data_IF_340995083996
#
_entry.id   IF_340995083996
#
_cell.length_a   1.000
_cell.length_b   1.000
_cell.length_c   1.000
_cell.angle_alpha   90.00
_cell.angle_beta   90.00
_cell.angle_gamma   90.00
#
_symmetry.space_group_name_H-M   'P 1'
#
loop_
_entity.id
_entity.type
_entity.pdbx_description
1 polymer ?
#
# COMPACT_ATOMS: atom_id res chain seq x y z
N UNK A 1 26.74 -9.86 -58.06
CA UNK A 1 26.83 -8.68 -56.51
C UNK A 1 25.30 -8.65 -55.99
N UNK A 2 24.95 -9.32 -54.84
CA UNK A 2 23.49 -9.25 -54.68
C UNK A 2 23.22 -8.24 -53.42
N UNK A 3 22.53 -7.09 -53.55
CA UNK A 3 22.77 -5.92 -52.24
C UNK A 3 22.25 -6.87 -50.89
N UNK A 4 23.03 -6.93 -49.96
CA UNK A 4 22.71 -6.94 -48.43
C UNK A 4 21.44 -6.26 -48.29
N UNK A 5 20.38 -6.94 -47.92
CA UNK A 5 19.28 -6.28 -47.19
C UNK A 5 19.63 -6.09 -45.71
N UNK A 6 19.48 -4.86 -45.33
CA UNK A 6 19.91 -4.28 -44.37
C UNK A 6 18.44 -4.99 -43.74
N UNK A 7 18.47 -5.35 -42.22
CA UNK A 7 17.52 -5.86 -41.43
C UNK A 7 17.40 -4.69 -40.83
N UNK A 8 15.68 -4.14 -40.97
CA UNK A 8 15.52 -3.47 -40.22
C UNK A 8 15.15 -4.01 -38.50
N UNK A 9 14.89 -2.57 -37.71
CA UNK A 9 15.05 -3.41 -36.72
C UNK A 9 13.99 -3.77 -36.51
N UNK A 10 13.53 -4.78 -35.77
CA UNK A 10 12.12 -5.75 -35.53
C UNK A 10 11.42 -4.30 -34.62
N UNK A 11 10.08 -4.03 -35.01
CA UNK A 11 9.35 -3.33 -33.63
C UNK A 11 8.93 -3.75 -32.57
N UNK A 12 9.71 -3.24 -31.77
CA UNK A 12 9.72 -4.16 -30.44
C UNK A 12 7.79 -3.84 -30.09
N UNK A 13 7.54 -5.45 -29.59
CA UNK A 13 6.08 -5.41 -29.43
C UNK A 13 5.51 -4.48 -28.23
N UNK A 14 4.70 -3.93 -28.78
CA UNK A 14 3.52 -2.67 -27.31
C UNK A 14 3.47 -3.42 -26.03
N UNK A 15 4.07 -4.49 -26.03
CA UNK A 15 3.93 -5.45 -25.25
C UNK A 15 4.81 -6.57 -24.79
N UNK A 16 6.19 -5.42 -24.58
CA UNK A 16 7.48 -6.11 -24.37
C UNK A 16 7.84 -5.52 -23.31
N UNK A 17 8.68 -6.29 -22.27
CA UNK A 17 9.28 -5.38 -20.81
C UNK A 17 7.97 -4.94 -19.91
N UNK A 18 8.46 -4.11 -19.31
CA UNK A 18 7.38 -3.44 -18.02
C UNK A 18 5.60 -3.71 -18.64
N UNK A 19 5.00 -3.10 -19.25
CA UNK A 19 3.69 -3.23 -20.05
C UNK A 19 3.23 -4.52 -19.40
N UNK A 20 3.87 -6.00 -20.03
CA UNK A 20 3.27 -6.91 -19.82
C UNK A 20 4.08 -7.42 -18.21
N UNK A 21 4.74 -7.33 -17.68
CA UNK A 21 4.77 -7.09 -15.74
C UNK A 21 3.76 -6.75 -15.45
N UNK A 22 3.26 -5.53 -15.89
CA UNK A 22 1.82 -4.76 -15.28
C UNK A 22 0.49 -5.73 -15.86
N UNK A 23 0.65 -5.82 -17.09
CA UNK A 23 -0.43 -6.97 -17.61
C UNK A 23 -0.57 -8.35 -16.91
N UNK A 24 0.16 -8.92 -16.85
CA UNK A 24 0.20 -10.30 -15.59
C UNK A 24 0.07 -9.72 -14.13
N UNK A 25 0.29 -8.48 -13.39
CA UNK A 25 0.06 -8.03 -12.22
C UNK A 25 -1.10 -8.33 -12.31
N UNK A 26 -2.13 -7.39 -13.19
CA UNK A 26 -3.08 -7.32 -13.36
C UNK A 26 -4.34 -8.33 -13.54
N UNK A 27 -3.90 -9.38 -14.29
CA UNK A 27 -4.36 -10.84 -14.46
C UNK A 27 -4.51 -11.71 -12.90
N UNK A 28 -3.58 -11.81 -12.63
CA UNK A 28 -3.08 -12.14 -11.06
C UNK A 28 -4.08 -11.31 -9.80
N UNK A 29 -4.46 -10.21 -9.99
CA UNK A 29 -5.12 -9.66 -9.21
C UNK A 29 -6.45 -9.92 -9.27
N UNK A 30 -6.93 -9.52 -10.89
CA UNK A 30 -8.12 -10.18 -11.06
C UNK A 30 -8.87 -12.04 -11.07
N UNK A 31 -7.94 -12.56 -11.02
CA UNK A 31 -8.29 -13.82 -10.61
C UNK A 31 -8.12 -13.92 -9.18
N UNK A 32 -7.23 -13.12 -8.27
CA UNK A 32 -7.51 -13.02 -6.91
C UNK A 32 -9.10 -12.82 -6.65
N UNK A 33 -9.71 -11.80 -6.83
CA UNK A 33 -11.03 -11.27 -6.55
C UNK A 33 -12.56 -11.94 -7.19
N UNK A 34 -11.98 -13.22 -7.82
CA UNK A 34 -13.14 -14.25 -8.64
C UNK A 34 -13.71 -14.73 -7.17
N UNK A 35 -14.89 -14.67 -7.31
CA UNK A 35 -15.56 -15.56 -5.79
C UNK A 35 -16.34 -16.68 -6.22
N UNK A 36 -15.59 -17.13 -7.19
CA UNK A 36 -16.81 -18.66 -7.61
C UNK A 36 -16.08 -18.89 -9.07
N UNK A 37 -16.63 -19.85 -9.55
CA UNK A 37 -16.12 -20.06 -10.92
C UNK A 37 -17.03 -19.24 -11.76
N UNK A 38 -16.55 -19.00 -13.14
CA UNK A 38 -17.06 -17.92 -14.10
C UNK A 38 -17.50 -18.83 -15.26
N UNK A 39 -18.05 -18.32 -16.47
CA UNK A 39 -18.16 -18.71 -17.57
C UNK A 39 -17.98 -17.12 -18.58
N UNK A 40 -17.31 -17.11 -19.51
CA UNK A 40 -16.07 -18.18 -19.12
C UNK A 40 -14.98 -18.09 -17.85
N UNK A 41 -14.21 -19.22 -18.08
CA UNK A 41 -13.64 -19.74 -16.84
C UNK A 41 -12.78 -18.54 -16.71
N UNK A 42 -11.99 -17.72 -17.53
CA UNK A 42 -11.09 -16.91 -17.45
C UNK A 42 -11.64 -15.67 -17.76
N UNK A 43 -11.77 -13.95 -17.64
CA UNK A 43 -12.21 -13.27 -18.20
C UNK A 43 -11.17 -13.08 -19.49
N UNK A 44 -11.75 -12.02 -20.37
CA UNK A 44 -10.92 -11.57 -21.07
C UNK A 44 -9.71 -11.05 -20.80
N UNK A 45 -9.21 -9.97 -20.33
CA UNK A 45 -8.13 -9.84 -19.33
C UNK A 45 -7.50 -10.54 -19.11
N UNK A 46 -7.72 -11.70 -18.16
CA UNK A 46 -6.68 -12.50 -17.94
C UNK A 46 -6.37 -13.31 -18.99
N UNK A 47 -7.00 -13.85 -20.11
CA UNK A 47 -6.81 -14.80 -21.07
C UNK A 47 -6.17 -13.92 -22.35
N UNK A 48 -6.16 -12.46 -22.34
CA UNK A 48 -5.11 -11.96 -23.23
C UNK A 48 -4.26 -11.81 -23.12
N UNK A 49 -4.27 -11.54 -21.44
CA UNK A 49 -2.56 -11.43 -21.27
C UNK A 49 -1.93 -12.69 -20.82
N UNK A 50 -2.18 -14.19 -20.44
CA UNK A 50 -1.73 -15.16 -20.94
C UNK A 50 -1.31 -14.89 -22.71
N UNK A 51 -1.88 -15.17 -22.99
CA UNK A 51 -1.81 -15.44 -24.67
C UNK A 51 -0.64 -14.27 -25.21
N UNK A 52 -0.89 -12.91 -24.83
CA UNK A 52 0.52 -11.84 -25.03
C UNK A 52 1.69 -12.85 -24.52
N UNK A 53 1.70 -12.92 -23.16
CA UNK A 53 2.99 -13.90 -22.65
C UNK A 53 3.19 -14.90 -23.46
N UNK A 54 2.46 -15.95 -23.36
CA UNK A 54 2.53 -17.04 -24.48
C UNK A 54 3.40 -16.62 -26.01
N UNK A 55 2.75 -15.62 -26.49
CA UNK A 55 3.32 -14.85 -27.89
C UNK A 55 4.75 -14.12 -27.58
N UNK A 56 5.03 -13.99 -26.53
CA UNK A 56 6.71 -13.42 -26.13
C UNK A 56 7.36 -14.65 -25.77
N UNK A 57 7.01 -15.50 -25.29
CA UNK A 57 8.21 -16.68 -25.18
C UNK A 57 8.42 -17.25 -26.36
N UNK A 58 7.27 -17.52 -27.60
CA UNK A 58 7.40 -17.94 -28.67
C UNK A 58 8.22 -17.62 -29.44
N UNK A 59 7.82 -16.00 -29.54
CA UNK A 59 8.57 -15.43 -30.46
C UNK A 59 10.61 -15.34 -30.37
N UNK A 60 10.63 -15.36 -28.93
CA UNK A 60 12.37 -15.53 -28.24
C UNK A 60 12.64 -17.25 -28.05
N UNK A 61 12.11 -18.11 -28.63
CA UNK A 61 12.16 -19.37 -28.59
C UNK A 61 11.66 -20.30 -27.12
N UNK A 62 11.46 -19.82 -26.21
CA UNK A 62 11.33 -20.15 -24.74
C UNK A 62 9.65 -20.87 -24.68
N UNK A 63 10.05 -21.73 -23.80
CA UNK A 63 9.05 -22.90 -23.20
C UNK A 63 7.92 -22.04 -22.78
N UNK A 64 6.54 -21.42 -23.00
CA UNK A 64 5.57 -20.72 -22.09
C UNK A 64 4.81 -21.77 -21.74
N UNK A 65 4.37 -20.97 -20.33
CA UNK A 65 3.56 -21.49 -19.35
C UNK A 65 2.22 -22.74 -19.68
N UNK A 66 2.48 -23.51 -19.93
CA UNK A 66 1.38 -24.62 -20.71
C UNK A 66 -0.12 -24.04 -20.19
N UNK A 67 -0.32 -23.27 -19.04
CA UNK A 67 -1.89 -22.68 -18.79
C UNK A 67 -1.69 -21.52 -18.05
N UNK A 68 -2.95 -20.94 -18.00
CA UNK A 68 -3.63 -19.45 -16.74
C UNK A 68 -2.66 -20.40 -15.43
N UNK A 69 -3.12 -20.86 -14.49
CA UNK A 69 -2.67 -21.52 -13.69
C UNK A 69 -0.84 -22.29 -13.36
N UNK A 70 -0.30 -22.41 -14.43
CA UNK A 70 1.26 -22.90 -14.40
C UNK A 70 2.05 -21.23 -14.69
N UNK A 71 1.13 -20.06 -15.42
CA UNK A 71 1.54 -18.36 -15.02
C UNK A 71 1.65 -18.10 -13.84
N UNK A 72 0.46 -18.54 -13.08
CA UNK A 72 0.40 -18.37 -11.61
C UNK A 72 1.25 -18.74 -10.77
N UNK A 73 2.18 -19.80 -11.01
CA UNK A 73 3.03 -21.01 -10.19
C UNK A 73 4.69 -20.24 -10.63
N UNK A 74 4.25 -19.60 -12.10
CA UNK A 74 5.68 -19.21 -11.88
C UNK A 74 5.55 -17.68 -11.37
N UNK A 75 4.50 -16.79 -11.39
CA UNK A 75 4.32 -15.81 -10.50
C UNK A 75 4.98 -15.89 -8.79
N UNK A 76 4.62 -17.21 -8.74
CA UNK A 76 4.63 -17.59 -6.86
C UNK A 76 6.67 -18.19 -6.94
N UNK A 77 7.31 -18.56 -8.21
CA UNK A 77 8.51 -19.44 -7.92
C UNK A 77 9.79 -18.48 -8.61
N UNK A 78 9.48 -17.58 -9.54
CA UNK A 78 10.38 -16.89 -10.03
C UNK A 78 9.94 -15.04 -9.87
N UNK A 79 11.28 -14.58 -9.13
CA UNK A 79 11.63 -13.39 -9.22
C UNK A 79 10.79 -12.30 -10.64
N UNK A 80 10.29 -11.33 -10.85
CA UNK A 80 9.89 -10.30 -11.70
C UNK A 80 11.20 -10.52 -12.96
N UNK A 81 12.47 -10.43 -12.16
CA UNK A 81 13.29 -10.36 -13.08
C UNK A 81 14.22 -11.06 -13.69
N UNK A 82 13.42 -12.15 -13.16
CA UNK A 82 14.68 -13.58 -13.36
C UNK A 82 14.00 -14.57 -14.65
N UNK A 83 14.51 -15.66 -15.37
CA UNK A 83 13.75 -16.82 -15.68
C UNK A 83 12.94 -17.52 -14.83
N UNK A 84 12.08 -17.65 -15.84
CA UNK A 84 11.60 -17.71 -17.09
C UNK A 84 11.07 -16.87 -17.67
N UNK A 85 11.03 -15.24 -17.08
CA UNK A 85 9.89 -14.48 -18.05
C UNK A 85 11.19 -14.40 -19.05
N UNK A 86 9.89 -13.81 -20.28
CA UNK A 86 10.42 -13.70 -21.63
C UNK A 86 10.47 -12.26 -21.27
N UNK A 87 10.24 -11.30 -20.70
CA UNK A 87 10.34 -9.70 -20.99
C UNK A 87 11.72 -9.67 -20.44
N UNK A 88 12.02 -8.15 -21.52
CA UNK A 88 13.61 -8.02 -21.27
C UNK A 88 13.03 -6.83 -20.46
N UNK A 89 13.69 -6.19 -19.25
CA UNK A 89 13.35 -4.81 -18.23
C UNK A 89 14.81 -4.53 -18.18
N UNK A 90 14.31 -2.94 -18.11
CA UNK A 90 15.92 -1.91 -18.36
C UNK A 90 16.80 -2.72 -16.95
N UNK A 91 18.04 -1.92 -17.52
CA UNK A 91 19.42 -2.55 -16.81
C UNK A 91 19.12 -1.92 -15.06
N UNK A 92 18.38 -0.63 -14.48
CA UNK A 92 18.10 -0.15 -13.63
C UNK A 92 16.74 -0.74 -13.11
N UNK A 93 16.19 -1.73 -13.96
CA UNK A 93 14.79 -2.65 -13.06
C UNK A 93 15.63 -3.38 -12.11
N UNK A 94 14.94 -2.92 -10.60
CA UNK A 94 15.45 -3.61 -9.58
C UNK A 94 14.40 -4.58 -9.29
N UNK A 95 14.35 -5.46 -9.67
CA UNK A 95 13.59 -6.51 -9.28
C UNK A 95 13.31 -6.79 -7.51
N UNK A 96 14.99 -6.90 -7.11
CA UNK A 96 14.67 -7.27 -5.22
C UNK A 96 14.36 -8.70 -5.08
N UNK A 97 14.67 -9.86 -5.98
CA UNK A 97 14.05 -10.95 -5.85
C UNK A 97 12.77 -11.12 -5.68
N UNK A 98 11.85 -10.31 -6.14
CA UNK A 98 10.34 -10.03 -5.72
C UNK A 98 9.76 -11.19 -6.79
N UNK A 99 8.49 -11.78 -6.10
CA UNK A 99 7.43 -12.47 -6.75
C UNK A 99 5.87 -12.02 -6.94
N UNK A 100 5.47 -11.75 -7.61
CA UNK A 100 3.54 -11.50 -7.93
C UNK A 100 2.90 -12.33 -7.41
N UNK A 101 3.29 -13.13 -6.60
CA UNK A 101 2.28 -14.72 -5.69
C UNK A 101 3.09 -14.92 -4.64
N UNK A 102 2.52 -15.32 -3.54
CA UNK A 102 3.35 -15.22 -2.47
C UNK A 102 2.72 -17.26 -2.53
N UNK A 103 4.32 -17.42 -2.48
CA UNK A 103 3.66 -19.17 -2.49
C UNK A 103 3.50 -20.10 -1.60
N UNK A 104 3.46 -19.43 -0.64
CA UNK A 104 2.05 -20.03 0.88
C UNK A 104 1.26 -20.04 1.18
N UNK A 105 0.16 -18.71 0.52
CA UNK A 105 -1.22 -18.33 0.60
C UNK A 105 -1.80 -18.70 -0.53
N UNK A 106 -0.75 -18.34 -2.05
CA UNK A 106 -1.01 -18.37 -3.29
C UNK A 106 -2.34 -17.14 -3.47
N UNK A 107 -2.21 -16.29 -2.57
CA UNK A 107 -2.14 -14.31 -3.04
C UNK A 107 -1.34 -13.65 -3.97
N UNK A 108 -1.97 -12.48 -4.03
CA UNK A 108 -0.65 -11.66 -4.74
C UNK A 108 -0.53 -10.55 -3.79
N UNK A 109 0.78 -10.58 -4.13
CA UNK A 109 2.07 -9.94 -2.84
C UNK A 109 1.57 -7.92 -3.50
N UNK A 110 2.41 -7.59 -2.13
CA UNK A 110 2.08 -6.32 -2.62
C UNK A 110 3.03 -6.01 -3.67
N UNK A 111 3.89 -6.68 -4.08
CA UNK A 111 4.82 -5.60 -5.33
C UNK A 111 3.63 -6.10 -6.71
N UNK A 112 2.40 -7.17 -6.73
CA UNK A 112 1.31 -7.22 -7.76
C UNK A 112 0.56 -6.42 -7.33
N UNK A 113 0.27 -5.81 -6.53
CA UNK A 113 -0.86 -4.91 -6.47
C UNK A 113 -0.25 -3.31 -7.16
N UNK A 114 1.43 -3.29 -6.79
CA UNK A 114 1.57 -2.11 -7.37
C UNK A 114 2.31 -1.78 -8.28
N UNK A 115 2.77 -3.51 -9.22
CA UNK A 115 2.97 -3.25 -10.88
C UNK A 115 1.50 -3.53 -11.53
N UNK A 116 0.59 -3.77 -10.87
CA UNK A 116 -0.95 -3.82 -11.69
C UNK A 116 -1.71 -2.51 -12.57
N UNK A 117 -1.66 -2.80 -13.80
CA UNK A 117 -2.38 -1.81 -14.45
C UNK A 117 -3.36 -1.12 -13.36
N UNK A 118 -3.47 0.40 -13.51
CA UNK A 118 -4.71 1.33 -13.52
C UNK A 118 -5.56 0.92 -14.86
N UNK A 119 -6.29 -0.11 -15.14
CA UNK A 119 -6.42 -0.82 -16.69
C UNK A 119 -7.51 0.22 -16.42
N UNK A 120 -7.91 0.44 -18.16
CA UNK A 120 -8.90 1.49 -18.41
C UNK A 120 -10.47 0.80 -18.12
N UNK A 121 -10.08 -0.35 -17.65
CA UNK A 121 -12.02 -1.45 -17.20
C UNK A 121 -12.44 -0.34 -16.17
N UNK A 122 -13.14 0.52 -16.61
CA UNK A 122 -13.71 1.61 -15.30
C UNK A 122 -14.29 1.07 -14.10
N UNK A 123 -15.03 0.77 -14.36
CA UNK A 123 -15.84 0.01 -13.78
C UNK A 123 -15.78 -1.34 -12.18
N UNK A 124 -14.92 -1.55 -12.30
CA UNK A 124 -13.98 -2.45 -10.92
C UNK A 124 -13.33 -1.69 -10.00
N UNK A 125 -12.25 -1.17 -10.60
CA UNK A 125 -11.20 0.02 -10.64
C UNK A 125 -11.57 1.39 -9.83
N UNK A 126 -12.88 2.03 -11.10
CA UNK A 126 -13.96 2.77 -9.89
C UNK A 126 -14.41 2.55 -8.91
N UNK A 127 -15.24 1.42 -8.96
CA UNK A 127 -15.51 1.11 -7.37
C UNK A 127 -14.74 0.72 -5.67
N UNK A 128 -13.63 0.49 -6.24
CA UNK A 128 -12.48 0.56 -5.11
C UNK A 128 -11.68 1.72 -4.85
N UNK A 129 -11.07 2.69 -5.44
CA UNK A 129 -10.91 4.24 -5.67
C UNK A 129 -12.14 4.91 -5.20
N UNK A 130 -13.63 4.32 -5.34
CA UNK A 130 -14.56 5.24 -5.03
C UNK A 130 -14.89 5.11 -3.92
N UNK A 131 -14.91 4.26 -3.03
CA UNK A 131 -15.21 4.35 -1.72
C UNK A 131 -14.39 5.32 -1.21
N UNK A 132 -12.70 5.41 -1.04
CA UNK A 132 -12.19 6.75 -0.87
C UNK A 132 -12.92 8.09 -1.13
N UNK A 133 -12.60 8.18 -2.74
CA UNK A 133 -13.24 8.92 -3.69
C UNK A 133 -14.59 9.81 -2.56
N UNK A 134 -15.61 8.87 -2.85
CA UNK A 134 -17.05 9.00 -2.16
C UNK A 134 -16.97 9.20 -0.71
N UNK A 135 -16.11 8.69 -0.13
CA UNK A 135 -15.98 9.67 1.67
C UNK A 135 -15.48 10.97 1.65
N UNK A 136 -14.23 10.57 0.85
CA UNK A 136 -13.80 12.48 0.27
C UNK A 136 -14.94 13.50 -0.15
N UNK A 137 -16.00 13.05 -1.02
CA UNK A 137 -16.87 13.97 -1.72
C UNK A 137 -18.03 13.91 -0.54
N UNK A 138 -18.51 13.18 0.30
CA UNK A 138 -19.73 13.25 0.82
C UNK A 138 -19.08 14.14 2.54
N UNK A 139 -17.81 14.09 2.83
CA UNK A 139 -17.23 14.54 3.76
C UNK A 139 -16.92 16.30 3.61
N UNK A 140 -16.68 16.38 2.30
CA UNK A 140 -16.43 17.78 1.37
C UNK A 140 -17.62 18.38 1.60
N UNK A 141 -18.72 17.89 0.96
CA UNK A 141 -20.03 18.65 0.99
C UNK A 141 -20.61 18.48 1.89
N UNK A 142 -20.81 17.80 3.36
CA UNK A 142 -20.71 18.27 4.54
C UNK A 142 -20.00 18.89 5.83
N UNK A 143 -19.12 19.49 5.15
CA UNK A 143 -17.66 20.12 5.62
C UNK A 143 -17.41 19.47 6.98
N UNK A 144 -17.55 18.44 6.93
CA UNK A 144 -16.95 17.28 8.28
C UNK A 144 -15.48 16.61 8.15
N UNK A 145 -14.56 17.31 7.78
CA UNK A 145 -13.33 16.78 8.09
C UNK A 145 -12.86 15.94 9.40
N UNK A 146 -13.64 15.95 10.55
CA UNK A 146 -13.83 14.83 11.74
C UNK A 146 -13.91 13.67 10.62
N UNK A 147 -15.31 13.41 10.18
CA UNK A 147 -15.69 12.52 9.71
C UNK A 147 -14.87 11.50 9.02
N UNK A 148 -13.79 12.52 7.90
CA UNK A 148 -13.24 11.77 7.20
C UNK A 148 -12.30 11.15 7.85
N UNK A 149 -11.29 11.92 8.76
CA UNK A 149 -10.59 11.51 9.99
C UNK A 149 -11.00 9.63 10.82
N UNK A 150 -12.08 10.18 11.77
CA UNK A 150 -12.68 8.83 12.01
C UNK A 150 -13.04 7.44 11.53
N UNK A 151 -13.27 7.79 9.87
CA UNK A 151 -13.42 7.11 8.69
C UNK A 151 -12.06 6.47 8.46
N UNK A 152 -11.43 6.81 7.97
CA UNK A 152 -9.64 6.31 7.73
C UNK A 152 -8.96 5.60 9.00
N UNK A 153 -9.40 6.00 10.20
CA UNK A 153 -8.93 5.55 11.48
C UNK A 153 -9.92 4.06 11.52
N UNK A 154 -10.88 4.34 11.31
CA UNK A 154 -11.95 3.01 11.56
C UNK A 154 -11.02 2.15 10.51
N UNK A 155 -10.94 2.44 9.31
CA UNK A 155 -10.13 1.48 8.60
C UNK A 155 -9.02 0.83 9.23
N UNK A 156 -8.07 1.39 9.09
CA UNK A 156 -6.43 1.56 9.61
C UNK A 156 -6.72 0.30 10.95
N UNK A 157 -7.70 0.96 12.11
CA UNK A 157 -7.58 0.12 12.93
C UNK A 157 -8.37 -1.19 13.54
N UNK A 158 -9.81 -1.50 12.40
CA UNK A 158 -10.54 -2.33 12.73
C UNK A 158 -10.28 -2.62 11.49
N UNK A 159 -9.52 -3.61 11.08
CA UNK A 159 -9.91 -4.22 9.27
C UNK A 159 -10.99 -5.19 9.67
N UNK A 160 -11.37 -5.74 10.87
CA UNK A 160 -12.37 -6.89 10.42
C UNK A 160 -13.24 -6.69 11.87
N UNK A 161 -14.21 -7.03 11.71
CA UNK A 161 -15.81 -6.04 12.64
C UNK A 161 -16.75 -7.72 12.85
N UNK A 162 -17.37 -7.73 13.80
CA UNK A 162 -18.24 -8.96 14.00
C UNK A 162 -19.24 -8.30 13.07
N UNK A 163 -20.40 -8.57 12.88
CA UNK A 163 -21.83 -8.07 12.39
C UNK A 163 -23.22 -7.40 13.13
N UNK A 164 -22.34 -7.54 14.44
CA UNK A 164 -22.43 -6.60 15.62
C UNK A 164 -22.04 -5.29 16.09
N UNK A 165 -20.60 -5.39 15.44
CA UNK A 165 -20.10 -4.01 15.79
C UNK A 165 -20.39 -3.43 14.27
N UNK A 166 -19.97 -3.60 12.91
CA UNK A 166 -20.41 -3.58 11.84
C UNK A 166 -21.88 -2.68 12.10
N UNK A 167 -22.98 -3.24 12.30
CA UNK A 167 -24.40 -2.96 12.85
C UNK A 167 -24.52 -1.57 13.70
N UNK A 168 -23.49 -1.67 14.54
CA UNK A 168 -23.37 -0.81 15.84
C UNK A 168 -22.57 -0.07 15.31
N UNK A 169 -21.76 0.90 14.21
CA UNK A 169 -20.82 1.89 14.03
C UNK A 169 -21.36 3.23 14.21
N UNK A 170 -22.16 3.05 13.52
CA UNK A 170 -22.88 4.91 13.55
C UNK A 170 -23.35 5.14 15.20
N UNK A 171 -23.96 4.48 15.96
CA UNK A 171 -24.30 4.55 17.16
C UNK A 171 -23.40 4.54 18.06
N UNK A 172 -22.01 4.05 17.99
CA UNK A 172 -20.70 4.09 18.66
C UNK A 172 -20.12 5.10 18.65
N UNK A 173 -20.21 5.78 17.27
CA UNK A 173 -19.24 7.17 16.62
C UNK A 173 -20.23 8.16 15.67
N UNK A 174 -20.62 8.58 16.48
CA UNK A 174 -21.14 9.75 15.44
C UNK A 174 -20.68 10.93 14.24
N UNK A 175 -19.10 10.67 14.33
CA UNK A 175 -18.99 11.12 13.21
C UNK A 175 -18.24 10.45 12.21
N UNK A 176 -18.40 8.71 12.44
CA UNK A 176 -19.43 8.18 11.30
C UNK A 176 -20.38 7.72 10.88
N UNK A 177 -21.18 8.49 11.52
CA UNK A 177 -22.59 8.22 10.83
C UNK A 177 -23.22 8.65 8.97
N UNK A 178 -22.33 9.82 8.70
CA UNK A 178 -22.37 10.41 7.86
C UNK A 178 -21.83 8.99 6.75
N UNK A 179 -20.87 8.32 6.84
CA UNK A 179 -19.92 7.67 6.07
C UNK A 179 -20.44 5.97 6.42
N UNK A 180 -21.45 5.96 7.10
CA UNK A 180 -22.08 4.58 7.37
C UNK A 180 -22.19 3.76 6.63
N UNK A 181 -22.86 3.80 4.99
CA UNK A 181 -23.18 3.36 4.38
C UNK A 181 -21.74 2.52 3.14
N UNK A 182 -21.09 3.87 3.12
CA UNK A 182 -19.53 3.71 2.57
C UNK A 182 -18.71 2.74 3.15
N UNK A 183 -18.85 2.84 4.53
CA UNK A 183 -18.21 1.63 5.17
C UNK A 183 -18.53 0.31 5.38
N UNK A 184 -19.85 0.04 5.40
CA UNK A 184 -20.58 -1.06 5.22
C UNK A 184 -19.94 -1.74 3.97
N UNK A 185 -19.72 -0.91 2.87
CA UNK A 185 -19.29 -1.48 1.10
C UNK A 185 -17.96 -1.55 1.79
N UNK A 186 -17.33 -1.22 2.68
CA UNK A 186 -15.48 -1.61 2.76
C UNK A 186 -15.40 -2.78 3.09
N UNK A 187 -16.47 -3.28 3.56
CA UNK A 187 -16.42 -4.49 4.42
C UNK A 187 -17.21 -5.87 3.90
N UNK A 188 -16.45 -6.59 3.45
CA UNK A 188 -17.01 -8.12 2.91
C UNK A 188 -16.80 -9.31 3.74
N UNK A 189 -17.72 -10.25 3.96
CA UNK A 189 -17.65 -11.62 4.32
C UNK A 189 -16.58 -12.07 4.67
N UNK A 190 -15.80 -12.41 6.05
CA UNK A 190 -14.82 -13.24 6.18
C UNK A 190 -14.74 -15.19 5.23
N UNK A 191 -14.14 -14.91 4.37
CA UNK A 191 -14.00 -16.60 3.58
C UNK A 191 -13.48 -17.50 4.63
N UNK A 192 -14.26 -18.59 4.58
CA UNK A 192 -13.97 -19.86 5.14
C UNK A 192 -12.60 -20.34 4.96
N UNK A 193 -11.95 -19.78 4.02
CA UNK A 193 -10.59 -20.38 3.95
C UNK A 193 -9.27 -19.73 5.17
N UNK A 194 -10.37 -19.14 5.52
CA UNK A 194 -9.43 -17.90 6.94
C UNK A 194 -9.64 -19.05 8.30
N UNK A 195 -11.02 -19.61 7.78
CA UNK A 195 -11.42 -20.42 9.45
C UNK A 195 -10.43 -21.93 9.79
N UNK A 196 -10.39 -21.78 11.51
CA UNK A 196 -9.45 -23.30 11.68
C UNK A 196 -10.22 -23.41 12.64
N UNK A 197 -10.69 -24.88 12.99
CA UNK A 197 -11.45 -25.11 14.15
C UNK A 197 -12.43 -24.20 14.38
N UNK A 198 -13.09 -23.93 13.93
CA UNK A 198 -14.11 -23.02 14.31
C UNK A 198 -14.33 -21.28 14.44
N UNK A 199 -12.96 -21.20 14.42
CA UNK A 199 -12.33 -19.65 14.78
C UNK A 199 -11.64 -19.20 13.73
N UNK A 200 -11.26 -17.29 13.54
CA UNK A 200 -10.85 -16.74 12.68
C UNK A 200 -9.45 -16.57 14.02
N UNK A 201 -8.60 -16.29 13.08
CA UNK A 201 -7.41 -16.08 13.64
C UNK A 201 -6.89 -14.16 13.64
N UNK A 202 -6.62 -13.36 14.23
CA UNK A 202 -6.57 -12.02 13.74
C UNK A 202 -4.93 -11.76 14.38
N UNK A 203 -4.25 -11.02 13.50
CA UNK A 203 -3.69 -10.99 13.79
C UNK A 203 -2.51 -9.76 14.85
N UNK A 204 -1.84 -9.90 16.08
CA UNK A 204 -1.84 -9.06 16.69
C UNK A 204 -1.13 -7.79 16.55
N UNK A 205 -0.92 -7.32 15.03
CA UNK A 205 -0.19 -6.25 14.89
C UNK A 205 -1.28 -5.16 14.10
N UNK A 206 -1.69 -6.12 12.94
CA UNK A 206 -2.61 -5.23 12.17
C UNK A 206 -4.05 -5.35 12.49
N UNK A 207 -4.36 -6.82 13.19
CA UNK A 207 -5.75 -6.53 13.03
C UNK A 207 -6.31 -7.77 12.10
N UNK A 208 -5.49 -7.62 10.65
CA UNK A 208 -6.08 -8.48 10.11
C UNK A 208 -6.65 -10.40 9.73
N UNK A 209 -6.99 -10.46 9.48
CA UNK A 209 -7.32 -12.00 9.49
C UNK A 209 -5.71 -12.66 8.94
N UNK A 210 -5.84 -13.90 10.05
CA UNK A 210 -4.52 -14.60 9.35
C UNK A 210 -5.28 -16.09 8.54
N UNK A 211 -4.34 -16.50 7.63
CA UNK A 211 -4.36 -17.29 6.77
C UNK A 211 -3.88 -18.37 7.09
N UNK A 212 -4.78 -19.34 7.66
CA UNK A 212 -4.21 -20.57 7.91
C UNK A 212 -2.94 -21.44 7.05
N UNK A 213 -1.52 -21.32 7.02
CA UNK A 213 -1.07 -22.23 6.58
C UNK A 213 -0.50 -23.65 6.97
N UNK A 214 -0.47 -24.89 6.88
CA UNK A 214 -0.14 -25.99 7.13
C UNK A 214 -0.97 -26.41 8.28
N UNK A 215 0.03 -27.21 9.37
CA UNK A 215 -1.02 -27.16 10.42
C UNK A 215 -1.51 -26.42 11.59
N UNK A 216 -0.28 -25.70 12.17
CA UNK A 216 -0.13 -24.99 12.96
C UNK A 216 0.25 -23.84 13.23
N UNK A 217 0.42 -23.43 11.59
CA UNK A 217 0.84 -22.10 11.15
C UNK A 217 0.03 -21.07 10.73
N UNK A 218 0.25 -20.04 10.60
CA UNK A 218 -0.33 -18.52 9.96
C UNK A 218 0.12 -17.49 9.50
N UNK A 219 0.02 -16.94 8.65
CA UNK A 219 0.49 -16.04 7.71
C UNK A 219 -0.19 -14.50 7.20
N UNK A 220 0.38 -13.56 7.61
CA UNK A 220 -0.67 -12.12 7.48
C UNK A 220 -0.56 -12.05 6.50
N UNK A 221 -1.44 -11.29 5.98
CA UNK A 221 -1.10 -10.64 4.07
C UNK A 221 -0.58 -9.76 4.02
N UNK A 222 -0.35 -8.75 5.07
CA UNK A 222 0.31 -7.38 4.55
C UNK A 222 1.83 -7.75 5.25
N UNK A 223 2.96 -7.14 3.98
CA UNK A 223 3.94 -7.61 3.98
C UNK A 223 4.84 -7.01 5.11
N UNK A 224 4.75 -5.92 5.64
CA UNK A 224 5.21 -5.17 6.84
C UNK A 224 4.74 -6.24 8.40
N UNK A 225 3.90 -7.02 8.41
CA UNK A 225 3.34 -8.29 9.42
C UNK A 225 4.49 -9.13 8.97
N UNK A 226 4.70 -9.87 7.87
CA UNK A 226 5.79 -10.88 7.51
C UNK A 226 6.86 -10.85 8.06
N UNK A 227 7.21 -9.82 8.22
CA UNK A 227 8.68 -9.35 8.03
C UNK A 227 9.22 -9.80 9.81
N UNK A 228 8.18 -9.52 10.60
CA UNK A 228 8.60 -9.58 11.93
C UNK A 228 8.61 -11.26 12.93
N UNK A 229 8.51 -11.82 12.06
CA UNK A 229 9.27 -13.56 12.29
C UNK A 229 7.79 -13.44 12.66
N UNK A 230 6.68 -14.40 11.99
CA UNK A 230 5.62 -14.86 12.34
C UNK A 230 4.23 -14.07 12.44
N UNK A 231 3.32 -14.10 12.24
CA UNK A 231 2.44 -13.32 12.32
C UNK A 231 1.67 -13.78 13.96
N UNK A 232 1.91 -13.06 15.14
CA UNK A 232 1.45 -13.68 15.87
C UNK A 232 -0.22 -13.23 16.03
N UNK A 233 -0.74 -14.42 16.94
CA UNK A 233 -2.06 -14.46 16.84
C UNK A 233 -2.39 -13.78 18.38
N UNK A 234 -3.00 -12.32 17.75
CA UNK A 234 -3.29 -11.38 18.82
C UNK A 234 -5.04 -11.76 19.52
N UNK A 235 -5.70 -12.36 18.28
CA UNK A 235 -6.92 -12.56 19.20
C UNK A 235 -7.45 -13.86 18.19
N UNK A 236 -8.48 -14.83 19.10
CA UNK A 236 -9.19 -15.44 18.54
C UNK A 236 -10.90 -14.82 18.43
N UNK A 237 -11.51 -15.30 16.87
CA UNK A 237 -13.00 -14.68 17.37
C UNK A 237 -13.32 -16.01 16.47
N UNK A 238 -14.62 -16.54 17.19
CA UNK A 238 -15.34 -17.75 16.96
C UNK A 238 -16.33 -17.25 15.57
N UNK A 239 -16.31 -17.95 14.72
CA UNK A 239 -17.13 -17.63 13.49
C UNK A 239 -18.54 -17.32 13.61
N UNK A 240 -19.10 -17.95 14.51
CA UNK A 240 -20.59 -17.21 14.73
C UNK A 240 -20.78 -16.34 15.51
N UNK A 241 -19.85 -15.54 16.09
CA UNK A 241 -19.86 -14.62 17.27
C UNK A 241 -20.52 -13.49 16.54
N UNK A 242 -21.90 -12.33 16.93
CA UNK A 242 -21.97 -11.58 16.39
C UNK A 242 -22.74 -11.28 14.84
N UNK A 243 -23.28 -12.00 14.75
CA UNK A 243 -24.13 -12.50 13.04
C UNK A 243 -22.63 -12.87 11.85
N UNK A 244 -21.51 -13.61 12.63
CA UNK A 244 -20.55 -13.65 11.37
C UNK A 244 -19.40 -12.30 11.29
N UNK A 245 -18.22 -12.79 11.52
CA UNK A 245 -17.14 -12.05 10.38
C UNK A 245 -16.98 -11.20 9.42
N UNK A 246 -16.88 -9.91 9.54
CA UNK A 246 -16.25 -9.28 8.00
C UNK A 246 -15.00 -8.39 8.34
N UNK A 247 -14.44 -8.84 7.04
CA UNK A 247 -13.31 -8.28 6.67
C UNK A 247 -13.49 -6.80 5.51
N UNK A 248 -12.30 -5.63 5.83
CA UNK A 248 -12.35 -4.51 4.79
C UNK A 248 -11.81 -5.15 3.79
N UNK A 249 -12.43 -5.18 2.62
CA UNK A 249 -12.11 -5.70 0.83
C UNK A 249 -10.28 -5.65 0.58
N UNK A 250 -10.13 -6.09 -0.05
CA UNK A 250 -8.45 -6.57 -0.08
C UNK A 250 -7.71 -5.14 -0.54
N UNK A 251 -7.94 -4.34 -1.15
CA UNK A 251 -7.51 -3.16 -1.38
C UNK A 251 -7.55 -1.80 -0.50
N UNK A 252 -8.63 -2.29 0.66
CA UNK A 252 -8.56 -1.53 1.46
C UNK A 252 -7.64 -1.83 2.54
N UNK A 253 -7.58 -3.38 2.72
CA UNK A 253 -6.25 -3.53 3.75
C UNK A 253 -5.13 -3.47 3.18
N UNK A 254 -4.54 -3.62 2.03
CA UNK A 254 -3.44 -3.39 1.00
C UNK A 254 -3.12 -1.75 1.36
N UNK A 255 -4.11 -0.88 1.09
CA UNK A 255 -3.40 0.53 0.61
C UNK A 255 -4.21 1.45 1.59
N UNK A 256 -4.69 1.34 2.84
CA UNK A 256 -5.16 1.67 3.67
C UNK A 256 -4.81 1.33 5.01
N UNK A 257 -5.29 -0.04 5.28
CA UNK A 257 -4.78 -0.68 6.45
C UNK A 257 -3.39 -0.48 6.66
N UNK A 258 -2.94 -1.08 5.88
CA UNK A 258 -1.03 -1.31 5.50
C UNK A 258 -0.47 0.06 6.00
N UNK A 259 -0.46 0.65 5.12
CA UNK A 259 0.18 2.01 5.06
C UNK A 259 -0.13 2.80 6.02
N UNK A 260 -1.72 2.98 6.61
CA UNK A 260 -1.92 3.54 7.63
C UNK A 260 -1.29 3.32 8.78
N UNK A 261 -0.78 2.08 9.20
CA UNK A 261 0.07 1.53 10.47
C UNK A 261 1.12 2.39 10.45
N UNK A 262 1.52 2.79 9.43
CA UNK A 262 3.21 3.39 9.57
C UNK A 262 2.97 5.12 9.87
N UNK A 263 1.57 5.34 9.77
CA UNK A 263 0.93 6.63 9.67
C UNK A 263 0.61 6.68 11.33
N UNK A 264 0.20 5.53 11.22
CA UNK A 264 0.03 6.39 13.42
C UNK A 264 1.05 5.46 14.26
N UNK A 265 1.37 4.83 13.58
CA UNK A 265 2.57 5.05 14.52
C UNK A 265 3.77 5.79 14.46
N UNK A 266 3.87 6.77 13.76
CA UNK A 266 4.31 7.90 13.97
C UNK A 266 3.58 8.96 14.14
N UNK A 267 2.36 8.87 14.01
CA UNK A 267 1.56 9.84 15.42
C UNK A 267 1.82 9.82 16.59
N UNK A 268 1.73 8.15 17.10
CA UNK A 268 2.24 8.14 18.38
C UNK A 268 3.35 8.28 18.97
N UNK A 269 4.59 8.42 18.13
CA UNK A 269 5.85 8.63 18.41
C UNK A 269 6.16 10.29 18.23
N UNK A 270 5.48 10.84 17.55
CA UNK A 270 5.25 12.54 17.65
C UNK A 270 4.57 12.76 18.97
N UNK A 271 3.28 12.27 19.04
CA UNK A 271 2.76 12.66 20.41
C UNK A 271 3.72 12.31 21.96
N UNK A 272 4.40 11.60 21.65
CA UNK A 272 5.19 10.82 22.39
C UNK A 272 6.25 12.07 23.23
N UNK A 273 6.48 13.13 21.76
CA UNK A 273 7.54 14.32 21.99
C UNK A 273 6.69 15.40 22.34
N UNK A 274 5.38 15.26 22.76
CA UNK A 274 4.97 16.63 23.45
C UNK A 274 4.03 17.63 22.05
N UNK A 275 3.96 16.71 20.80
CA UNK A 275 3.64 17.22 19.60
C UNK A 275 2.05 16.82 19.56
N UNK A 276 1.34 17.72 18.96
CA UNK A 276 0.13 17.36 18.37
C UNK A 276 -0.18 17.08 16.91
N UNK A 277 0.02 16.22 15.91
CA UNK A 277 -0.03 16.10 15.04
C UNK A 277 -1.80 15.91 14.55
N UNK A 278 -1.91 16.46 13.47
CA UNK A 278 -3.15 16.68 12.79
C UNK A 278 -3.31 15.70 11.65
N UNK A 279 -3.93 14.61 11.74
CA UNK A 279 -3.88 13.57 10.83
C UNK A 279 -4.77 13.72 9.55
N UNK A 280 -4.27 13.60 8.50
CA UNK A 280 -4.93 13.94 7.20
C UNK A 280 -6.07 14.76 6.86
N UNK A 281 -5.04 16.04 6.53
CA UNK A 281 -5.42 17.18 6.84
C UNK A 281 -6.68 17.72 5.27
N UNK A 282 -7.68 18.51 5.25
CA UNK A 282 -8.36 19.09 4.14
C UNK A 282 -8.60 17.32 3.46
N UNK A 283 -8.71 16.40 3.77
CA UNK A 283 -9.34 15.12 3.20
C UNK A 283 -8.46 14.74 2.20
N UNK A 284 -7.14 14.37 3.44
CA UNK A 284 -5.93 13.70 2.73
C UNK A 284 -5.25 14.32 1.31
N UNK A 285 -4.40 15.64 1.82
CA UNK A 285 -3.89 16.85 1.04
C UNK A 285 -2.61 15.97 1.10
N UNK A 286 -2.47 15.39 2.08
CA UNK A 286 -1.15 14.59 3.33
C UNK A 286 -1.51 14.12 4.30
N UNK A 287 -0.85 12.82 4.65
CA UNK A 287 -1.20 12.13 6.03
C UNK A 287 -0.92 13.04 7.19
N UNK A 288 0.16 13.57 7.68
CA UNK A 288 0.08 14.35 8.85
C UNK A 288 0.67 15.78 8.62
N UNK A 289 0.12 16.38 9.59
CA UNK A 289 0.47 18.13 10.10
C UNK A 289 1.13 18.08 11.34
N UNK A 290 2.39 18.30 11.52
CA UNK A 290 2.94 19.22 12.45
C UNK A 290 3.38 20.61 13.15
N UNK A 291 3.05 21.21 14.09
CA UNK A 291 3.25 22.43 13.98
C UNK A 291 4.54 21.92 15.23
N UNK A 292 6.05 22.92 14.64
CA UNK A 292 7.29 22.94 16.06
C UNK A 292 7.18 23.99 16.78
N UNK A 293 7.88 23.96 17.70
CA UNK A 293 8.00 25.23 18.61
C UNK A 293 8.44 26.37 17.40
N UNK A 294 8.30 27.73 17.94
CA UNK A 294 8.31 28.78 16.72
C UNK A 294 7.30 28.88 15.98
N UNK A 295 6.49 28.14 15.52
CA UNK A 295 4.92 28.11 14.31
C UNK A 295 5.63 27.68 13.06
N UNK A 296 6.53 26.94 12.88
CA UNK A 296 6.96 26.30 11.65
C UNK A 296 6.55 24.91 11.71
N UNK A 297 5.48 24.72 10.44
CA UNK A 297 4.61 24.09 9.83
C UNK A 297 5.64 22.82 8.83
N UNK A 298 5.68 21.18 9.41
CA UNK A 298 5.54 20.41 8.47
C UNK A 298 4.68 19.64 8.02
N UNK A 299 4.73 19.12 6.49
CA UNK A 299 3.59 18.55 6.04
C UNK A 299 4.39 16.92 5.82
N UNK A 300 4.02 15.93 6.41
CA UNK A 300 4.66 14.48 6.11
C UNK A 300 3.47 13.52 5.07
N UNK A 301 3.92 12.96 4.67
CA UNK A 301 3.30 11.96 3.57
C UNK A 301 4.16 10.59 3.71
N UNK A 302 3.47 9.77 4.28
CA UNK A 302 4.03 8.49 4.48
C UNK A 302 3.74 7.47 3.16
N UNK A 303 4.59 6.89 2.69
CA UNK A 303 4.53 5.82 1.84
C UNK A 303 5.52 4.50 2.11
N UNK A 304 4.99 3.42 2.55
CA UNK A 304 4.55 2.16 2.35
C UNK A 304 4.62 1.39 1.03
N UNK A 305 5.68 1.46 0.29
CA UNK A 305 5.25 1.00 -0.74
C UNK A 305 6.88 -0.32 -0.70
N UNK A 306 6.52 -1.42 -1.39
CA UNK A 306 7.61 -2.27 -1.72
C UNK A 306 8.67 -1.77 -3.26
N UNK A 307 8.07 -1.49 -4.36
CA UNK A 307 8.88 -1.19 -5.42
C UNK A 307 9.11 0.91 -5.24
N UNK A 308 10.38 1.34 -4.65
CA UNK A 308 11.02 2.65 -4.59
C UNK A 308 11.20 3.33 -5.84
N UNK A 309 10.81 2.36 -7.08
CA UNK A 309 11.11 2.46 -8.44
C UNK A 309 9.94 3.40 -9.11
N UNK A 310 8.83 2.37 -8.53
CA UNK A 310 7.36 2.64 -9.14
C UNK A 310 6.95 3.90 -8.19
N UNK A 311 7.29 3.77 -7.02
CA UNK A 311 7.49 4.83 -5.88
C UNK A 311 7.72 6.16 -6.45
N UNK A 312 9.30 6.31 -7.04
CA UNK A 312 9.62 7.60 -7.58
C UNK A 312 9.04 8.36 -8.93
N UNK A 313 8.71 7.05 -9.66
CA UNK A 313 7.97 7.74 -11.28
C UNK A 313 6.50 8.34 -10.60
N UNK A 314 5.95 7.97 -9.60
CA UNK A 314 4.57 7.83 -9.08
C UNK A 314 4.72 9.23 -8.12
N UNK A 315 5.98 9.59 -8.00
CA UNK A 315 6.04 10.90 -6.95
C UNK A 315 5.31 12.25 -7.26
N UNK A 316 4.97 13.11 -6.51
CA UNK A 316 4.33 13.89 -6.78
C UNK A 316 4.40 15.60 -5.80
N UNK A 317 4.52 16.19 -5.81
CA UNK A 317 4.28 17.65 -4.65
C UNK A 317 3.92 17.36 -3.99
N UNK A 318 3.27 17.36 -2.60
CA UNK A 318 2.55 17.45 -1.38
C UNK A 318 1.52 18.65 -1.92
N UNK A 319 0.60 18.68 -1.75
CA UNK A 319 -0.20 19.57 -1.74
C UNK A 319 -0.07 20.74 -0.66
N UNK A 320 -0.56 21.97 -1.51
CA UNK A 320 0.37 22.85 -0.13
C UNK A 320 -0.91 23.75 0.87
N UNK A 321 -2.49 22.77 0.37
CA UNK A 321 -3.18 23.16 1.25
C UNK A 321 -3.67 22.53 1.95
N UNK A 322 -3.65 21.98 3.34
CA UNK A 322 -3.35 23.70 4.19
C UNK A 322 -1.64 24.02 4.14
N UNK A 323 -1.53 25.39 4.42
CA UNK A 323 0.55 25.70 4.12
C UNK A 323 1.21 24.70 4.49
N UNK A 324 2.32 24.66 5.02
CA UNK A 324 3.36 23.91 5.46
C UNK A 324 4.94 25.08 4.75
N UNK A 325 5.51 24.77 6.05
CA UNK A 325 7.28 25.32 5.83
C UNK A 325 8.25 24.53 4.99
N UNK A 326 7.76 22.96 5.13
CA UNK A 326 8.61 21.96 4.71
C UNK A 326 7.58 20.65 4.64
N UNK A 327 7.97 19.98 3.36
CA UNK A 327 7.35 18.68 3.26
C UNK A 327 7.80 17.42 3.04
N UNK A 328 7.66 16.63 3.74
CA UNK A 328 8.51 15.41 3.48
C UNK A 328 7.86 13.84 2.95
N UNK A 329 8.52 13.41 2.14
CA UNK A 329 8.00 12.18 1.58
C UNK A 329 8.36 11.01 2.69
N UNK A 330 8.05 10.00 3.41
CA UNK A 330 8.65 9.22 4.36
C UNK A 330 8.19 7.96 4.33
N UNK A 331 9.34 6.83 4.22
CA UNK A 331 8.80 5.65 3.74
C UNK A 331 9.31 4.82 5.26
N UNK A 332 8.70 3.93 6.29
CA UNK A 332 9.22 3.21 7.11
C UNK A 332 10.46 2.63 7.17
N UNK A 333 11.85 2.72 8.07
CA UNK A 333 12.74 2.60 7.55
C UNK A 333 12.84 0.81 7.66
N UNK A 334 12.09 0.23 7.44
CA UNK A 334 11.88 -1.71 7.23
C UNK A 334 12.57 -1.63 6.05
N UNK A 335 11.89 -0.87 5.31
CA UNK A 335 12.23 -0.90 3.99
C UNK A 335 13.78 -0.20 3.16
N UNK A 336 14.17 0.32 4.13
CA UNK A 336 15.70 0.71 3.47
C UNK A 336 16.29 -0.25 4.19
N UNK A 337 16.19 -0.72 5.52
CA UNK A 337 16.80 -2.32 6.35
C UNK A 337 16.73 -3.26 4.97
N UNK A 338 15.48 -3.81 4.79
CA UNK A 338 15.69 -4.67 3.30
C UNK A 338 16.34 -4.32 2.56
N UNK A 339 16.44 -3.25 1.50
CA UNK A 339 16.67 -2.82 0.63
C UNK A 339 17.56 -1.81 0.57
N UNK A 340 18.89 -1.21 1.12
CA UNK A 340 19.92 -0.56 0.88
C UNK A 340 20.23 0.74 -0.12
N UNK A 341 19.79 0.57 -1.15
CA UNK A 341 19.48 1.29 -2.23
C UNK A 341 18.61 1.78 -2.29
N UNK A 342 17.20 2.00 -1.53
CA UNK A 342 15.91 2.09 -1.77
C UNK A 342 15.28 3.46 -1.71
N UNK A 343 16.37 4.48 -1.21
CA UNK A 343 16.56 5.69 -1.41
C UNK A 343 17.17 6.19 -2.71
N UNK A 344 17.83 5.46 -3.34
CA UNK A 344 18.93 5.82 -4.31
C UNK A 344 18.47 5.50 -5.52
N UNK A 345 17.10 4.48 -5.68
CA UNK A 345 16.33 4.19 -6.35
C UNK A 345 15.03 4.72 -6.43
N UNK A 346 14.27 5.48 -5.38
CA UNK A 346 13.53 6.34 -5.28
C UNK A 346 13.99 7.36 -6.24
N UNK A 347 15.31 7.63 -5.88
CA UNK A 347 16.00 9.34 -6.53
C UNK A 347 16.09 9.70 -8.35
N UNK A 348 16.87 8.27 -8.40
CA UNK A 348 17.28 7.80 -9.74
C UNK A 348 15.73 7.93 -10.83
N UNK A 349 14.55 7.08 -10.08
CA UNK A 349 13.01 6.83 -10.84
C UNK A 349 12.79 8.38 -10.87
N UNK A 350 12.44 9.33 -9.77
CA UNK A 350 11.56 10.64 -9.32
C UNK A 350 11.79 11.59 -11.14
N UNK A 351 11.09 12.16 -10.94
CA UNK A 351 10.91 13.02 -12.14
C UNK A 351 12.18 14.10 -11.89
N UNK A 352 12.95 14.50 -12.81
CA UNK A 352 13.58 16.02 -12.45
C UNK A 352 13.15 17.28 -12.47
N UNK A 353 12.05 17.24 -12.71
CA UNK A 353 11.35 19.04 -12.01
C UNK A 353 11.13 18.80 -10.58
N UNK A 354 11.35 17.38 -10.03
CA UNK A 354 10.94 17.40 -8.67
C UNK A 354 12.32 17.37 -7.71
N UNK A 355 13.71 17.06 -8.33
CA UNK A 355 14.68 17.33 -7.59
C UNK A 355 14.97 18.76 -6.80
N UNK A 356 15.35 18.35 -5.76
CA UNK A 356 15.55 19.42 -4.66
C UNK A 356 14.21 19.82 -4.36
N UNK A 357 12.93 19.11 -4.49
CA UNK A 357 11.82 19.69 -4.45
C UNK A 357 10.70 18.75 -3.26
N UNK A 358 11.14 17.79 -3.91
CA UNK A 358 10.49 16.34 -3.05
C UNK A 358 11.42 14.79 -2.40
N UNK A 359 12.08 15.42 -1.66
CA UNK A 359 13.14 14.32 -0.69
C UNK A 359 12.31 12.84 -0.22
N UNK A 360 12.45 11.69 0.20
CA UNK A 360 12.38 10.11 0.98
C UNK A 360 13.29 10.71 1.81
N UNK A 361 12.86 10.10 2.85
CA UNK A 361 13.52 10.24 4.23
C UNK A 361 12.92 9.08 4.88
N UNK A 362 13.40 8.37 5.49
CA UNK A 362 13.03 7.18 6.87
C UNK A 362 12.36 8.28 7.92
N UNK A 363 11.14 7.25 8.36
CA UNK A 363 10.80 7.51 9.41
C UNK A 363 11.44 7.85 10.96
N UNK A 364 12.50 7.34 10.86
CA UNK A 364 13.69 7.37 11.95
C UNK A 364 14.29 8.83 11.59
N UNK A 365 14.74 8.91 10.44
CA UNK A 365 15.44 10.11 10.03
C UNK A 365 14.64 11.45 10.48
N UNK A 366 12.98 11.35 10.50
CA UNK A 366 12.22 12.61 10.19
C UNK A 366 12.32 12.96 11.62
N UNK A 367 12.19 11.44 12.86
CA UNK A 367 12.17 11.51 14.25
C UNK A 367 13.06 11.83 14.32
N UNK A 368 14.37 11.98 14.06
CA UNK A 368 15.68 12.40 14.38
C UNK A 368 15.87 14.12 14.35
N UNK A 369 15.60 14.52 13.20
CA UNK A 369 15.08 15.78 12.64
C UNK A 369 14.20 16.87 13.64
N UNK A 370 12.81 16.18 14.00
CA UNK A 370 11.91 16.68 15.08
C UNK A 370 12.56 17.00 16.27
N UNK A 371 13.46 15.84 16.82
CA UNK A 371 13.91 15.68 17.84
C UNK A 371 15.66 16.65 18.21
N UNK A 372 16.01 17.04 17.21
CA UNK A 372 16.65 18.38 16.64
C UNK A 372 16.06 19.67 17.11
N UNK A 373 14.87 20.22 16.59
CA UNK A 373 14.20 21.14 16.36
C UNK A 373 13.55 21.65 17.72
N UNK A 374 13.10 20.43 18.33
CA UNK A 374 12.67 20.48 19.95
C UNK A 374 13.88 20.82 21.10
N UNK A 375 14.86 20.02 20.82
CA UNK A 375 16.28 20.62 21.28
C UNK A 375 16.80 22.00 21.37
N UNK A 376 16.66 22.39 19.49
CA UNK A 376 16.88 23.99 19.52
C UNK A 376 16.00 24.72 20.19
N UNK A 377 14.81 24.60 20.02
CA UNK A 377 13.73 25.34 20.61
C UNK A 377 14.08 25.23 22.75
N UNK A 378 14.42 24.50 23.07
CA UNK A 378 14.51 23.93 24.72
C UNK A 378 15.59 24.98 24.76
N UNK A 379 17.22 24.98 23.63
CA UNK A 379 17.90 25.90 24.12
C UNK A 379 18.00 27.38 24.32
N UNK A 380 17.26 27.77 23.26
CA UNK A 380 16.92 29.08 22.89
C UNK A 380 16.22 29.66 24.30
N UNK A 381 14.92 29.22 24.63
CA UNK A 381 14.15 29.10 26.11
C UNK A 381 15.29 29.33 26.89
N UNK A 382 16.29 28.51 27.61
CA UNK A 382 16.81 28.71 28.22
C UNK A 382 17.77 29.69 28.60
N UNK A 383 18.41 29.98 27.53
CA UNK A 383 19.11 31.29 26.53
C UNK A 383 18.57 32.59 27.34
N UNK A 384 17.13 32.57 27.00
CA UNK A 384 16.13 33.51 27.06
C UNK A 384 15.87 34.04 28.67
N UNK A 385 15.89 33.38 29.21
CA UNK A 385 15.81 32.90 30.70
C UNK A 385 16.67 33.42 31.46
N UNK A 386 18.46 33.28 30.72
CA UNK A 386 19.38 33.59 31.78
C UNK A 386 19.88 34.97 31.16
N UNK A 387 19.50 34.91 29.99
CA UNK A 387 19.82 36.98 29.77
C UNK A 387 18.43 37.54 30.67
N UNK A 388 17.19 37.53 30.52
CA UNK A 388 15.99 38.11 31.17
C UNK A 388 16.56 37.81 32.96
N UNK A 389 17.41 37.02 33.26
CA UNK A 389 17.33 37.07 34.87
C UNK A 389 18.90 37.81 35.03
N UNK A 390 19.75 38.10 34.37
CA UNK A 390 21.04 39.25 34.63
C UNK A 390 20.47 40.62 33.82
N UNK A 391 18.97 41.03 33.62
CA UNK A 391 18.70 42.44 33.47
C UNK A 391 17.79 42.71 34.12
N UNK A 392 17.34 41.73 35.70
CA UNK A 392 16.78 42.01 36.45
C UNK A 392 18.19 41.95 38.20
#
# INVERSE_FOLDING_TARGET
>A
MVPRQQQQPRAESVFEGEPLVKMVASAIVRLSQQQGPQEPVYDATVQNTYNQLVLLCLRKGQTPPASVPEMVRWAAQHPIGEDPWPWTLPEDFDGGGAVLVDDQTHTPTQQCWEWRVAARDVAAEQVENQLMLTAIAECRAANAPESYTAFRRLLIRQPVLTGAERAAIADDDLDLELLHDTIKRCYELAPASYLRDGAYALCARCGCLLAPIGRDRYVCELDRCRRDQHPRVGQLVEARRGGGLYQLNRPMRMFITGPGLAETDLEAELLKRGLRPQMWPNFDAYDLRITLPRGRVWAIDVKDRANPALLGRGAAPLRHDPPYDEGFLVAPQYRFDEREDYGRVFAHHRPDELTGKVGLISDRELLARVDRELRRAGRSAVTATIEGAADA
#
